data_IF_680957127764
#
_entry.id   IF_680957127764
#
_cell.length_a   1.000
_cell.length_b   1.000
_cell.length_c   1.000
_cell.angle_alpha   90.00
_cell.angle_beta   90.00
_cell.angle_gamma   90.00
#
_symmetry.space_group_name_H-M   'P 1'
#
loop_
_entity.id
_entity.type
_entity.pdbx_description
1 polymer ?
#
# COMPACT_ATOMS: atom_id res chain seq x y z
N UNK A 1 -10.66 22.17 -6.42
CA UNK A 1 -11.67 21.77 -5.47
C UNK A 1 -10.76 21.03 -4.53
N UNK A 2 -10.82 21.54 -3.38
CA UNK A 2 -10.55 20.62 -2.41
C UNK A 2 -10.31 19.36 -2.23
N UNK A 3 -9.10 18.47 -1.89
CA UNK A 3 -9.04 16.80 -1.86
C UNK A 3 -10.09 16.72 -0.79
N UNK A 4 -10.76 16.01 -1.16
CA UNK A 4 -11.59 15.15 0.16
C UNK A 4 -10.77 14.24 1.25
N UNK A 5 -10.14 14.29 1.65
CA UNK A 5 -8.87 13.73 2.62
C UNK A 5 -7.99 14.77 3.03
N UNK A 6 -7.36 14.62 4.38
CA UNK A 6 -6.15 15.33 4.80
C UNK A 6 -5.18 14.50 5.73
N UNK A 7 -3.92 14.64 5.25
CA UNK A 7 -2.92 14.23 6.23
C UNK A 7 -3.08 14.52 8.01
N UNK A 8 -2.91 13.49 8.55
CA UNK A 8 -3.02 13.92 10.48
C UNK A 8 -1.93 12.56 10.76
N UNK A 9 -1.55 12.46 12.15
CA UNK A 9 -1.58 11.33 12.79
C UNK A 9 -2.21 10.44 12.98
N UNK A 10 -1.51 9.14 12.33
CA UNK A 10 -2.05 8.14 12.87
C UNK A 10 -2.22 7.41 13.79
N UNK A 11 -3.39 6.13 14.27
CA UNK A 11 -3.47 5.38 15.10
C UNK A 11 -2.41 4.07 14.73
N UNK A 12 -2.25 4.01 13.32
CA UNK A 12 -1.57 2.77 12.62
C UNK A 12 0.09 2.75 12.70
N UNK A 13 -0.07 3.86 12.38
CA UNK A 13 1.25 4.07 12.06
C UNK A 13 2.26 5.63 11.88
N UNK A 14 2.70 6.13 12.57
CA UNK A 14 3.59 7.66 11.97
C UNK A 14 2.22 8.73 11.36
N UNK A 15 2.20 9.04 10.21
CA UNK A 15 0.78 9.75 9.49
C UNK A 15 0.23 8.81 8.84
N UNK A 16 -1.17 9.39 8.97
CA UNK A 16 -2.04 8.49 7.94
C UNK A 16 -3.03 9.71 6.98
N UNK A 17 -3.68 9.41 6.21
CA UNK A 17 -4.44 10.23 5.39
C UNK A 17 -5.92 10.12 5.71
N UNK A 18 -6.62 10.63 6.09
CA UNK A 18 -7.92 10.58 6.58
C UNK A 18 -9.38 11.22 5.56
N UNK A 19 -10.32 10.79 5.53
CA UNK A 19 -11.76 11.61 4.66
C UNK A 19 -11.60 12.70 5.60
N UNK A 20 -11.99 13.71 4.68
CA UNK A 20 -12.66 15.13 5.38
C UNK A 20 -14.26 15.21 4.99
N UNK A 21 -14.52 14.55 4.00
CA UNK A 21 -16.07 14.64 3.47
C UNK A 21 -16.56 12.83 3.07
N UNK A 22 -17.54 12.39 2.71
CA UNK A 22 -18.40 11.29 2.64
C UNK A 22 -17.67 10.89 0.95
N UNK A 23 -16.78 10.20 0.47
CA UNK A 23 -16.22 9.60 -0.68
C UNK A 23 -16.69 8.55 -1.00
N UNK A 24 -17.50 8.36 -1.91
CA UNK A 24 -18.35 7.22 -2.90
C UNK A 24 -17.35 6.46 -2.87
N UNK A 25 -17.70 4.83 -3.32
CA UNK A 25 -16.79 3.89 -3.95
C UNK A 25 -16.96 4.43 -5.41
N UNK A 26 -15.43 3.44 -5.65
CA UNK A 26 -14.93 3.84 -6.75
C UNK A 26 -14.01 4.90 -7.43
N UNK A 27 -14.15 5.94 -6.47
CA UNK A 27 -13.85 7.25 -6.54
C UNK A 27 -11.78 6.89 -6.84
N UNK A 28 -11.22 7.88 -7.76
CA UNK A 28 -9.94 7.77 -7.73
C UNK A 28 -9.42 8.94 -6.86
N UNK A 29 -9.11 9.10 -5.84
CA UNK A 29 -8.53 9.99 -4.85
C UNK A 29 -7.43 10.60 -5.06
N UNK A 30 -5.78 10.02 -5.63
CA UNK A 30 -4.89 10.53 -5.59
C UNK A 30 -3.98 9.22 -6.62
N UNK A 31 -3.24 9.53 -7.36
CA UNK A 31 -1.79 8.82 -8.05
C UNK A 31 -1.19 9.31 -6.65
N UNK A 32 -0.51 8.38 -6.74
CA UNK A 32 1.17 8.12 -5.91
C UNK A 32 2.02 8.22 -6.92
N UNK A 33 2.56 9.20 -6.17
CA UNK A 33 3.80 10.13 -6.93
C UNK A 33 5.19 10.14 -6.45
N UNK A 34 6.21 10.03 -7.00
CA UNK A 34 7.53 9.77 -6.33
C UNK A 34 8.83 9.97 -7.79
N UNK A 35 10.07 10.18 -7.38
CA UNK A 35 11.18 9.39 -8.20
C UNK A 35 10.66 8.25 -8.62
N UNK A 36 10.82 8.57 -9.92
CA UNK A 36 10.88 6.85 -11.06
C UNK A 36 12.20 6.54 -10.98
N UNK A 37 12.49 4.69 -10.86
CA UNK A 37 13.68 4.10 -10.26
C UNK A 37 13.23 3.24 -11.31
N UNK A 38 14.77 2.37 -11.96
CA UNK A 38 14.48 1.23 -12.09
C UNK A 38 14.42 -0.04 -11.27
N UNK A 39 14.32 -1.08 -11.24
CA UNK A 39 14.27 -1.95 -9.96
C UNK A 39 15.63 -2.03 -9.76
N UNK A 40 16.92 -2.72 -10.70
CA UNK A 40 18.20 -2.34 -10.36
C UNK A 40 18.71 -0.75 -9.43
N UNK A 41 18.07 0.26 -10.10
CA UNK A 41 18.57 1.16 -9.09
C UNK A 41 17.77 1.32 -8.13
N UNK A 42 16.54 1.10 -7.43
CA UNK A 42 16.16 0.94 -6.17
C UNK A 42 17.14 -0.21 -5.13
N UNK A 43 17.29 -1.52 -6.15
CA UNK A 43 17.86 -2.57 -5.32
C UNK A 43 19.49 -1.65 -4.61
N UNK A 44 19.87 -1.25 -5.63
CA UNK A 44 21.09 -0.89 -5.28
C UNK A 44 21.23 0.56 -4.24
N UNK A 45 20.05 1.40 -4.39
CA UNK A 45 19.61 2.11 -3.23
C UNK A 45 19.26 2.38 -2.10
N UNK A 46 18.69 0.70 -2.15
CA UNK A 46 17.95 -0.06 -0.95
C UNK A 46 18.39 -0.90 -0.24
N UNK A 47 19.62 -1.75 -1.25
CA UNK A 47 20.11 -2.54 -0.41
C UNK A 47 20.21 -2.77 1.15
N UNK A 48 19.88 -3.64 2.03
CA UNK A 48 20.33 -4.17 3.52
C UNK A 48 18.95 -3.48 3.73
N UNK A 49 18.56 -2.79 3.66
CA UNK A 49 17.04 -1.40 3.80
C UNK A 49 15.83 -2.68 4.40
N UNK A 50 15.88 -3.97 4.06
CA UNK A 50 14.67 -4.90 4.47
C UNK A 50 14.31 -4.81 5.67
N UNK A 51 15.18 -4.65 7.05
CA UNK A 51 15.34 -4.89 8.32
C UNK A 51 14.88 -3.56 8.79
N UNK A 52 14.39 -2.41 8.12
CA UNK A 52 13.94 -0.86 8.77
C UNK A 52 12.44 -0.96 8.80
N UNK A 53 11.95 -2.44 7.93
CA UNK A 53 10.40 -2.04 8.50
C UNK A 53 9.58 -1.29 7.50
N UNK A 54 10.12 -0.34 6.74
CA UNK A 54 9.67 0.96 6.53
C UNK A 54 10.02 1.08 4.80
N UNK A 55 8.91 1.36 4.11
CA UNK A 55 9.60 1.75 2.73
C UNK A 55 8.23 2.58 2.04
N UNK A 56 9.05 3.52 1.37
CA UNK A 56 7.89 4.16 0.56
C UNK A 56 7.68 4.02 -1.29
N UNK A 57 8.55 2.77 -1.37
CA UNK A 57 8.94 2.16 -3.02
C UNK A 57 7.56 1.89 -3.34
N UNK A 58 7.15 1.91 -4.23
CA UNK A 58 5.78 1.26 -5.09
C UNK A 58 6.12 0.73 -6.62
N UNK A 59 6.08 -0.82 -6.72
CA UNK A 59 6.22 -1.01 -7.98
C UNK A 59 5.36 -1.00 -8.75
N UNK A 60 5.96 0.33 -10.36
CA UNK A 60 4.67 0.38 -10.96
C UNK A 60 4.60 -0.56 -11.77
N UNK A 61 5.62 -1.34 -12.73
CA UNK A 61 5.69 -2.33 -13.13
C UNK A 61 6.80 -3.19 -13.60
N UNK A 62 6.90 -4.20 -14.71
CA UNK A 62 8.33 -5.05 -14.52
C UNK A 62 9.27 -4.35 -14.92
N UNK A 63 9.58 -2.95 -15.14
CA UNK A 63 10.68 -2.38 -15.58
C UNK A 63 10.83 -0.93 -14.37
N UNK A 64 9.94 -0.26 -13.43
CA UNK A 64 10.04 0.92 -12.99
C UNK A 64 9.41 0.52 -11.36
N UNK A 65 10.02 1.18 -10.44
CA UNK A 65 9.79 1.69 -9.55
C UNK A 65 9.33 2.93 -8.76
N UNK A 66 8.61 3.34 -8.25
CA UNK A 66 8.50 4.71 -7.86
C UNK A 66 8.94 5.21 -6.30
N UNK A 67 10.10 5.62 -5.91
CA UNK A 67 10.28 6.21 -4.75
C UNK A 67 9.88 7.76 -4.09
N UNK A 68 8.75 7.13 -3.03
CA UNK A 68 8.04 8.51 -2.48
C UNK A 68 8.89 9.16 -2.09
N UNK A 69 10.12 8.98 -1.62
CA UNK A 69 11.09 9.74 -0.86
C UNK A 69 10.93 11.10 -1.30
N UNK A 70 11.58 11.05 -2.46
CA UNK A 70 11.64 12.00 -3.17
C UNK A 70 10.90 12.65 -4.33
N UNK A 71 10.29 13.57 -3.92
CA UNK A 71 9.61 14.26 -5.17
C UNK A 71 7.69 13.34 -4.52
N UNK A 72 7.69 12.66 -3.83
CA UNK A 72 6.63 12.24 -3.34
C UNK A 72 5.32 13.10 -3.07
N UNK A 73 4.11 12.85 -2.68
CA UNK A 73 2.84 13.20 -2.21
C UNK A 73 2.14 12.97 -1.12
N UNK A 74 0.89 13.32 -0.42
CA UNK A 74 0.51 12.42 0.14
C UNK A 74 0.51 11.24 0.50
N UNK A 75 -0.01 10.69 -1.34
CA UNK A 75 -0.68 9.48 -1.11
C UNK A 75 0.76 8.08 0.09
N UNK A 76 2.17 8.87 -0.04
CA UNK A 76 2.95 8.41 1.10
C UNK A 76 2.64 7.89 1.90
N UNK A 77 1.85 8.94 2.48
CA UNK A 77 1.08 8.21 3.88
C UNK A 77 0.22 7.74 4.34
N UNK A 78 -1.01 7.07 3.05
CA UNK A 78 -1.56 6.23 3.37
C UNK A 78 -1.18 4.83 3.85
N UNK A 79 -2.06 4.07 4.84
CA UNK A 79 -1.55 3.42 5.64
C UNK A 79 -1.74 1.73 5.12
N UNK A 80 -1.33 0.96 5.93
CA UNK A 80 -1.88 -0.62 5.34
C UNK A 80 -2.64 -0.90 6.46
N UNK A 81 -3.42 -1.89 5.94
CA UNK A 81 -4.60 -2.29 6.41
C UNK A 81 -4.64 -3.82 5.64
N UNK A 82 -5.21 -5.13 6.42
CA UNK A 82 -5.19 -5.87 6.17
C UNK A 82 -6.82 -5.83 5.31
N UNK A 83 -7.62 -5.71 6.23
CA UNK A 83 -9.22 -5.22 5.31
C UNK A 83 -9.07 -3.92 5.53
N UNK A 84 -8.60 -3.27 3.60
CA UNK A 84 -8.79 -1.93 3.70
C UNK A 84 -9.81 -1.36 2.86
N UNK A 85 -9.91 -0.40 2.94
CA UNK A 85 -10.76 0.66 2.26
C UNK A 85 -10.94 1.05 1.19
N UNK A 86 -9.30 1.12 0.84
CA UNK A 86 -8.98 1.53 -0.53
C UNK A 86 -7.97 0.50 -1.42
N UNK A 87 -8.08 0.48 -2.41
CA UNK A 87 -6.94 -0.29 -3.55
C UNK A 87 -6.10 0.48 -4.53
N UNK A 88 -4.87 0.13 -5.16
CA UNK A 88 -4.00 0.50 -5.74
C UNK A 88 -4.51 -0.20 -7.14
N UNK A 89 -4.57 0.90 -8.11
CA UNK A 89 -4.63 0.51 -9.72
C UNK A 89 -3.54 0.94 -10.67
N UNK A 90 -3.04 -0.20 -11.53
CA UNK A 90 -1.95 0.43 -12.65
C UNK A 90 -3.05 1.05 -13.91
N UNK A 91 -2.71 2.33 -13.82
CA UNK A 91 -2.96 2.81 -14.82
C UNK A 91 -2.16 2.75 -16.27
N UNK A 92 -1.67 1.87 -17.15
CA UNK A 92 -0.89 2.03 -18.33
C UNK A 92 -0.71 3.19 -19.10
N UNK A 93 -0.04 3.82 -19.64
CA UNK A 93 0.11 4.79 -20.33
C UNK A 93 -0.95 4.58 -21.91
N UNK A 94 -1.15 5.06 -22.35
CA UNK A 94 -1.92 4.42 -23.77
C UNK A 94 -1.02 4.35 -24.95
N UNK A 95 0.45 5.65 -25.11
CA UNK A 95 1.23 5.05 -26.02
C UNK A 95 2.29 4.36 -25.78
N UNK A 96 1.94 3.21 -25.22
CA UNK A 96 2.90 2.15 -24.35
C UNK A 96 4.28 2.48 -23.54
N UNK A 97 4.36 3.89 -23.37
CA UNK A 97 5.32 4.74 -22.95
C UNK A 97 5.43 3.75 -21.29
N UNK A 98 5.85 2.89 -20.97
CA UNK A 98 5.81 2.47 -19.50
C UNK A 98 6.61 3.14 -18.88
N UNK A 99 7.46 3.93 -18.80
CA UNK A 99 7.53 4.88 -17.72
C UNK A 99 6.37 5.56 -17.68
N UNK A 100 6.11 6.13 -18.24
CA UNK A 100 4.42 7.26 -17.62
C UNK A 100 3.62 6.16 -17.55
N UNK A 101 3.33 5.18 -16.70
CA UNK A 101 2.06 4.52 -16.21
C UNK A 101 2.14 5.03 -14.95
N UNK A 102 1.05 5.13 -14.34
CA UNK A 102 0.64 5.24 -12.79
C UNK A 102 -0.19 4.87 -12.06
N UNK A 103 0.04 4.83 -11.01
CA UNK A 103 -0.35 4.01 -9.59
C UNK A 103 -1.55 5.03 -9.02
N UNK A 104 -2.64 5.31 -9.21
CA UNK A 104 -3.86 5.52 -9.19
C UNK A 104 -4.08 4.73 -7.12
N UNK A 105 -4.49 5.33 -6.50
CA UNK A 105 -5.55 5.08 -5.32
C UNK A 105 -6.80 5.32 -5.53
N UNK A 106 -7.68 3.83 -5.07
CA UNK A 106 -9.26 3.82 -5.40
C UNK A 106 -9.98 3.44 -4.62
N UNK A 107 -11.36 3.94 -4.14
CA UNK A 107 -11.63 3.66 -2.78
C UNK A 107 -12.35 1.97 -3.19
N UNK A 108 -12.84 1.76 -2.24
CA UNK A 108 -13.24 0.45 -2.55
C UNK A 108 -14.68 0.17 -2.53
N UNK A 109 -14.73 0.75 -1.21
CA UNK A 109 -16.40 1.31 -0.66
C UNK A 109 -16.63 3.00 -0.43
N UNK A 110 -18.22 3.38 -0.25
CA UNK A 110 -18.24 4.65 0.82
C UNK A 110 -17.41 4.84 1.75
N UNK A 111 -16.53 5.79 1.58
CA UNK A 111 -15.66 5.72 2.98
C UNK A 111 -16.61 7.15 3.50
N UNK A 112 -16.33 7.33 5.07
CA UNK A 112 -17.07 8.39 5.65
C UNK A 112 -15.96 9.38 6.43
N UNK A 113 -16.38 10.30 6.78
CA UNK A 113 -15.97 11.28 6.90
C UNK A 113 -15.46 11.19 8.17
N UNK A 114 -13.53 11.37 8.42
CA UNK A 114 -13.02 10.91 9.55
C UNK A 114 -12.46 9.98 9.60
N UNK A 115 -12.75 8.65 8.40
CA UNK A 115 -12.45 7.48 7.87
C UNK A 115 -10.57 7.27 7.97
N UNK A 116 -9.98 7.05 8.24
CA UNK A 116 -8.81 6.73 7.41
C UNK A 116 -8.75 6.28 6.27
N UNK A 117 -8.50 6.59 5.43
CA UNK A 117 -7.87 5.52 3.83
C UNK A 117 -6.64 4.93 4.12
N UNK A 118 -7.08 3.34 3.58
CA UNK A 118 -5.92 2.45 3.95
C UNK A 118 -6.10 1.53 2.73
N UNK A 119 -4.79 0.66 2.07
CA UNK A 119 -4.76 0.11 0.99
C UNK A 119 -3.64 -0.94 1.49
N UNK A 120 -3.72 -2.16 0.65
CA UNK A 120 -3.27 -3.31 1.11
C UNK A 120 -1.62 -3.09 0.12
N UNK A 121 -0.52 -3.32 0.88
CA UNK A 121 0.71 -2.75 0.27
C UNK A 121 1.09 -3.58 -0.01
N UNK A 122 0.75 -4.83 -0.57
CA UNK A 122 1.09 -6.44 -1.46
C UNK A 122 2.45 -6.38 -1.42
N UNK A 123 3.60 -6.18 0.08
CA UNK A 123 4.92 -6.27 0.08
C UNK A 123 5.02 -7.75 -0.31
N UNK A 124 6.17 -8.12 -0.90
CA UNK A 124 6.41 -9.46 -1.06
C UNK A 124 7.90 -9.54 -1.02
N UNK A 125 8.38 -10.27 0.34
CA UNK A 125 9.91 -10.47 0.23
C UNK A 125 10.87 -11.65 -0.62
N UNK A 126 12.01 -11.46 -0.93
CA UNK A 126 12.52 -12.64 -1.70
C UNK A 126 12.65 -13.58 -0.50
N UNK A 127 13.20 -13.05 0.48
CA UNK A 127 13.56 -14.06 1.41
C UNK A 127 12.68 -15.01 2.58
N UNK A 128 13.28 -16.14 3.08
CA UNK A 128 12.10 -16.57 3.75
C UNK A 128 12.10 -15.55 5.15
N UNK A 129 10.60 -16.24 5.11
CA UNK A 129 9.59 -14.95 6.30
C UNK A 129 10.14 -15.51 8.05
N UNK A 130 10.78 -15.32 8.66
CA UNK A 130 11.15 -15.87 9.73
C UNK A 130 10.43 -14.53 10.52
N UNK A 131 10.26 -15.19 11.94
CA UNK A 131 9.46 -14.11 12.88
C UNK A 131 10.15 -13.02 13.49
N UNK A 132 11.60 -12.85 13.05
CA UNK A 132 12.09 -11.98 13.17
C UNK A 132 11.90 -10.82 12.02
N UNK A 133 11.66 -11.22 11.23
CA UNK A 133 11.71 -10.47 10.07
C UNK A 133 9.90 -10.13 9.73
N UNK A 134 8.88 -10.73 10.32
CA UNK A 134 7.35 -10.51 10.55
C UNK A 134 7.31 -9.68 11.79
N UNK A 135 8.42 -9.28 12.60
CA UNK A 135 8.38 -8.49 13.98
C UNK A 135 8.94 -6.76 13.06
N UNK A 136 9.43 -6.91 12.09
CA UNK A 136 9.99 -5.99 11.67
C UNK A 136 9.06 -5.19 10.78
N UNK A 137 8.43 -6.23 10.32
CA UNK A 137 7.11 -5.67 9.29
C UNK A 137 5.85 -5.74 9.81
N UNK A 138 5.59 -5.63 11.04
CA UNK A 138 4.49 -6.17 11.81
C UNK A 138 3.43 -4.72 11.34
N UNK A 139 2.35 -5.97 11.35
CA UNK A 139 1.23 -4.92 10.61
C UNK A 139 0.54 -4.07 12.15
N UNK A 140 -0.36 -3.21 12.36
CA UNK A 140 -0.42 -3.03 13.65
C UNK A 140 -2.30 -1.97 13.11
N UNK A 141 -2.52 -2.43 11.89
CA UNK A 141 -3.95 -1.80 11.11
C UNK A 141 -5.04 -2.09 11.93
N UNK A 142 -5.14 -2.94 13.61
CA UNK A 142 -6.40 -2.80 14.55
C UNK A 142 -7.28 -4.17 13.71
N UNK A 143 -7.68 -4.21 12.68
CA UNK A 143 -8.70 -5.29 12.03
C UNK A 143 -8.34 -6.27 12.74
N UNK A 144 -10.13 -6.73 12.95
CA UNK A 144 -9.50 -8.74 14.13
C UNK A 144 -9.09 -9.28 13.10
N UNK A 145 -9.14 -9.37 11.78
CA UNK A 145 -8.63 -10.61 11.11
C UNK A 145 -7.06 -10.34 10.64
N UNK A 146 -6.63 -9.27 11.39
CA UNK A 146 -5.50 -8.96 10.97
C UNK A 146 -4.42 -9.98 11.15
N UNK A 147 -3.50 -9.88 9.72
CA UNK A 147 -2.22 -11.29 9.39
C UNK A 147 -1.53 -11.16 10.87
N UNK A 148 -1.10 -10.25 11.43
CA UNK A 148 0.19 -10.04 12.22
C UNK A 148 1.34 -8.98 11.79
N UNK A 149 1.18 -8.97 10.44
CA UNK A 149 2.46 -8.62 9.59
C UNK A 149 1.78 -8.12 8.01
N UNK A 150 2.75 -6.79 7.71
CA UNK A 150 2.34 -6.14 6.54
C UNK A 150 3.04 -7.09 5.32
N UNK A 151 3.27 -8.37 5.11
CA UNK A 151 4.29 -8.83 4.72
C UNK A 151 3.01 -10.26 4.00
N UNK A 152 2.94 -10.14 2.38
CA UNK A 152 2.63 -11.10 1.88
C UNK A 152 2.88 -12.68 1.98
N UNK A 153 2.10 -13.80 2.28
CA UNK A 153 2.46 -15.39 3.04
C UNK A 153 2.97 -15.64 0.80
N UNK A 154 3.90 -16.15 1.25
CA UNK A 154 4.38 -16.67 -0.25
C UNK A 154 3.87 -18.52 -0.78
N UNK A 155 2.99 -18.84 0.30
CA UNK A 155 2.37 -19.29 0.09
C UNK A 155 0.47 -19.56 0.03
N UNK A 156 -0.25 -19.35 -0.58
CA UNK A 156 -2.01 -19.25 -0.58
C UNK A 156 -1.85 -20.05 0.71
N UNK A 157 -2.77 -19.79 1.63
CA UNK A 157 -3.30 -21.01 2.89
C UNK A 157 -4.34 -21.39 1.79
N UNK A 158 -4.25 -22.81 1.62
CA UNK A 158 -5.44 -23.87 1.53
C UNK A 158 -6.78 -23.04 2.09
N UNK A 159 -7.47 -22.02 1.14
CA UNK A 159 -9.20 -21.37 1.70
C UNK A 159 -9.64 -22.84 2.55
N UNK A 160 -9.78 -22.49 3.51
CA UNK A 160 -10.63 -24.02 4.59
C UNK A 160 -11.54 -23.89 3.76
N UNK A 161 -12.44 -25.10 3.31
CA UNK A 161 -13.47 -25.42 3.10
C UNK A 161 -14.52 -25.26 4.69
N UNK A 162 -15.54 -24.08 4.75
CA UNK A 162 -15.79 -24.28 6.09
C UNK A 162 -16.88 -25.33 5.31
N UNK A 163 -16.49 -26.29 6.36
CA UNK A 163 -17.43 -27.50 6.57
C UNK A 163 -18.71 -27.47 7.28
N UNK A 164 -19.59 -27.11 6.16
CA UNK A 164 -21.22 -27.11 6.60
C UNK A 164 -21.55 -27.91 7.53
N UNK A 165 -21.85 -27.67 9.16
CA UNK A 165 -22.43 -28.61 9.81
C UNK A 165 -23.07 -29.17 9.08
N UNK A 166 -23.39 -30.16 9.53
CA UNK A 166 -24.41 -31.12 9.18
C UNK A 166 -25.35 -31.30 10.81
#
# INVERSE_FOLDING_TARGET
MARPFKQRRSPIHGNGVFATADIPAETELVEYKGRLLTHAQADRLYDGTTDTGHTFLFTLNDRYVIDANVDGNVARWINHSCNPNCRAVIEENQEGRRSKDRVLIETLRTIRAGEELTYDYGISLGERLTPRLKRIWQCRCGDPDCTGTMLRPKRKRPVGNGKARA
#
